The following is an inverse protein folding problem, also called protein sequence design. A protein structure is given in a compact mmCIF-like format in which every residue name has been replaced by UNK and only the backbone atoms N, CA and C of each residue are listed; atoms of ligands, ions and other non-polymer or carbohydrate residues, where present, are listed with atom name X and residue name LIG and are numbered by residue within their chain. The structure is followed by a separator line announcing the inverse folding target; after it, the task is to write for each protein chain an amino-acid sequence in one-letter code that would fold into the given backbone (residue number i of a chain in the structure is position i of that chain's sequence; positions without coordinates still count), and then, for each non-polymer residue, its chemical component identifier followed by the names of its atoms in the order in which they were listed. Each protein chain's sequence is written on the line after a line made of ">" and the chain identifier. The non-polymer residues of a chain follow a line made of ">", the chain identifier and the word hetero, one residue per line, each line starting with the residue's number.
data_IF_805406930272
#
_entry.id   IF_805406930272
#
_cell.length_a   1.000
_cell.length_b   1.000
_cell.length_c   1.000
_cell.angle_alpha   90.00
_cell.angle_beta   90.00
_cell.angle_gamma   90.00
#
_symmetry.space_group_name_H-M   'P 1'
#
loop_
_entity.id
_entity.type
_entity.pdbx_description
1 polymer ?
#
# COMPACT_ATOMS: atom_id res chain seq x y z
N UNK A 1 -50.50 35.24 -41.37
CA UNK A 1 -50.87 34.85 -40.23
C UNK A 1 -51.14 33.33 -39.62
N UNK A 2 -50.05 32.64 -39.62
CA UNK A 2 -50.07 31.24 -39.57
C UNK A 2 -49.81 31.17 -37.82
N UNK A 3 -50.91 30.47 -37.18
CA UNK A 3 -51.66 30.13 -35.88
C UNK A 3 -49.82 29.29 -35.53
N UNK A 4 -48.57 29.47 -34.74
CA UNK A 4 -47.93 28.50 -34.09
C UNK A 4 -48.64 27.58 -33.18
N UNK A 5 -48.82 25.95 -33.59
CA UNK A 5 -49.56 25.81 -32.38
C UNK A 5 -48.99 25.62 -31.36
N UNK A 6 -49.03 25.77 -29.94
CA UNK A 6 -49.12 25.22 -28.80
C UNK A 6 -48.70 24.21 -28.17
N UNK A 7 -47.22 23.99 -28.20
CA UNK A 7 -46.92 22.65 -27.17
C UNK A 7 -47.10 22.28 -26.39
N UNK A 8 -48.23 21.31 -25.54
CA UNK A 8 -48.36 20.72 -24.59
C UNK A 8 -46.94 20.35 -23.91
N UNK A 9 -45.99 20.68 -23.46
CA UNK A 9 -44.80 20.43 -22.29
C UNK A 9 -44.77 20.70 -21.09
N UNK A 10 -45.51 21.57 -20.80
CA UNK A 10 -45.33 21.60 -19.36
C UNK A 10 -45.22 20.42 -17.89
N UNK A 11 -46.16 19.56 -18.43
CA UNK A 11 -46.40 18.73 -17.36
C UNK A 11 -44.89 17.18 -17.69
N UNK A 12 -44.66 17.31 -18.89
CA UNK A 12 -43.21 16.34 -18.71
C UNK A 12 -41.59 16.64 -17.85
N UNK A 13 -42.08 17.74 -17.85
CA UNK A 13 -40.52 18.28 -17.04
C UNK A 13 -40.48 18.34 -15.20
N UNK A 14 -41.86 18.29 -15.34
CA UNK A 14 -42.11 18.31 -13.62
C UNK A 14 -42.15 16.80 -12.16
N UNK A 15 -41.72 15.52 -13.02
CA UNK A 15 -41.09 14.78 -12.54
C UNK A 15 -39.25 14.45 -12.67
N UNK A 16 -38.97 14.62 -13.83
CA UNK A 16 -37.78 14.99 -13.58
C UNK A 16 -36.81 15.63 -12.89
N UNK A 17 -37.49 16.74 -12.37
CA UNK A 17 -36.98 18.00 -11.46
C UNK A 17 -37.26 17.83 -10.05
N UNK A 18 -37.45 16.35 -9.63
CA UNK A 18 -37.43 15.76 -8.32
C UNK A 18 -36.36 15.27 -7.84
N UNK A 19 -35.58 15.92 -7.90
CA UNK A 19 -34.11 15.15 -7.22
C UNK A 19 -34.32 14.39 -5.23
N UNK A 20 -35.44 14.63 -5.01
CA UNK A 20 -35.96 13.98 -3.62
C UNK A 20 -36.67 12.28 -4.41
N UNK A 21 -36.93 12.64 -5.30
CA UNK A 21 -37.48 11.11 -5.92
C UNK A 21 -36.65 10.40 -6.20
N UNK A 22 -35.26 10.41 -6.58
CA UNK A 22 -34.59 9.60 -7.32
C UNK A 22 -33.50 9.29 -6.20
N UNK A 23 -33.06 10.40 -5.16
CA UNK A 23 -32.36 9.75 -3.93
C UNK A 23 -32.83 8.70 -2.98
N UNK A 24 -34.41 8.87 -2.52
CA UNK A 24 -34.79 8.20 -2.11
C UNK A 24 -35.16 6.68 -2.78
N UNK A 25 -35.30 6.28 -4.20
CA UNK A 25 -34.97 5.60 -4.59
C UNK A 25 -33.62 4.86 -5.08
N UNK A 26 -32.59 5.51 -4.63
CA UNK A 26 -31.22 5.24 -4.67
C UNK A 26 -30.98 4.73 -3.28
N UNK A 27 -31.54 5.44 -2.34
CA UNK A 27 -31.42 4.87 -1.45
C UNK A 27 -32.02 3.65 -0.70
N UNK A 28 -33.31 3.59 -1.15
CA UNK A 28 -34.29 2.26 -1.11
C UNK A 28 -33.75 0.91 -1.65
N UNK A 29 -32.61 1.34 -3.02
CA UNK A 29 -32.54 0.16 -3.50
C UNK A 29 -30.85 -0.19 -2.92
N UNK A 30 -30.26 0.66 -2.27
CA UNK A 30 -28.86 0.51 -1.86
C UNK A 30 -29.35 -0.48 -0.40
N UNK A 31 -30.26 -0.42 -0.04
CA UNK A 31 -30.81 -0.87 1.15
C UNK A 31 -31.04 -2.04 0.98
N UNK A 32 -31.94 -2.22 -0.06
CA UNK A 32 -32.19 -3.87 -0.34
C UNK A 32 -30.94 -4.28 -0.50
N UNK A 33 -29.81 -3.90 -1.07
CA UNK A 33 -28.14 -4.53 -1.15
C UNK A 33 -27.73 -4.87 -0.32
N UNK A 34 -27.92 -3.62 0.93
CA UNK A 34 -27.22 -3.95 2.20
C UNK A 34 -27.92 -5.41 2.97
N UNK A 35 -29.45 -5.09 2.89
CA UNK A 35 -30.11 -6.47 3.50
C UNK A 35 -29.92 -7.96 2.93
N UNK A 36 -30.37 -7.98 1.41
CA UNK A 36 -29.25 -8.52 0.83
C UNK A 36 -28.32 -9.71 1.25
N UNK A 37 -26.82 -8.50 1.37
CA UNK A 37 -25.71 -9.02 2.34
C UNK A 37 -25.85 -9.79 3.62
N UNK A 38 -26.19 -9.15 3.86
CA UNK A 38 -26.67 -10.04 5.50
C UNK A 38 -27.60 -11.01 5.77
N UNK A 39 -28.68 -11.12 4.84
CA UNK A 39 -29.12 -12.41 4.94
C UNK A 39 -29.24 -13.50 3.98
N UNK A 40 -27.93 -13.45 3.12
CA UNK A 40 -27.66 -14.31 2.09
C UNK A 40 -26.29 -15.28 2.87
N UNK A 41 -26.96 -16.53 2.68
CA UNK A 41 -25.72 -17.34 3.40
C UNK A 41 -25.05 -18.37 2.37
N UNK A 42 -25.36 -18.18 1.16
CA UNK A 42 -24.33 -19.05 -0.11
C UNK A 42 -24.21 -18.24 -1.41
N UNK A 43 -24.48 -17.49 -1.74
CA UNK A 43 -24.28 -16.22 -2.60
C UNK A 43 -24.20 -15.16 -2.93
N UNK A 44 -22.71 -14.67 -2.38
CA UNK A 44 -22.86 -12.66 -3.04
C UNK A 44 -22.62 -12.42 -4.26
N UNK A 45 -23.58 -12.75 -4.78
CA UNK A 45 -23.42 -12.56 -6.61
C UNK A 45 -23.44 -10.94 -7.21
N UNK A 46 -23.38 -11.38 -8.23
CA UNK A 46 -23.39 -10.22 -9.08
C UNK A 46 -24.64 -9.47 -8.51
N UNK A 47 -26.04 -9.51 -8.54
CA UNK A 47 -26.75 -9.13 -8.06
C UNK A 47 -26.62 -8.02 -6.70
N UNK A 48 -26.28 -8.31 -6.26
CA UNK A 48 -25.58 -7.14 -4.54
C UNK A 48 -24.81 -5.87 -5.47
N UNK A 49 -24.00 -6.43 -6.11
CA UNK A 49 -23.49 -4.99 -6.67
C UNK A 49 -24.45 -4.25 -8.11
N UNK A 50 -25.20 -5.03 -8.73
CA UNK A 50 -26.05 -4.14 -9.78
C UNK A 50 -27.01 -3.53 -8.43
N UNK A 51 -27.59 -3.63 -7.56
CA UNK A 51 -28.40 -3.06 -6.82
C UNK A 51 -27.80 -1.78 -6.12
N UNK A 52 -26.23 -2.32 -5.61
CA UNK A 52 -25.50 -1.14 -5.28
C UNK A 52 -25.10 0.03 -6.60
N UNK A 53 -24.94 -0.35 -7.33
CA UNK A 53 -24.56 0.37 -8.94
C UNK A 53 -25.81 1.23 -8.68
N UNK A 54 -26.85 0.59 -9.19
CA UNK A 54 -27.94 1.02 -9.38
C UNK A 54 -28.24 2.43 -8.34
N UNK A 55 -28.56 2.20 -7.32
CA UNK A 55 -28.77 2.85 -6.09
C UNK A 55 -27.60 4.27 -6.04
N UNK A 56 -26.47 4.24 -6.23
CA UNK A 56 -25.64 4.80 -6.18
C UNK A 56 -25.67 5.83 -7.19
N UNK A 57 -25.89 5.30 -8.48
CA UNK A 57 -26.10 5.80 -9.99
C UNK A 57 -27.59 7.18 -9.51
N UNK A 58 -28.51 6.22 -8.93
CA UNK A 58 -29.88 7.12 -8.78
C UNK A 58 -29.36 8.19 -7.79
N UNK A 59 -28.52 7.97 -6.39
CA UNK A 59 -28.14 8.96 -5.83
C UNK A 59 -27.62 10.17 -6.18
N UNK A 60 -26.26 9.78 -7.27
CA UNK A 60 -25.63 10.71 -8.23
C UNK A 60 -26.23 11.35 -8.86
N UNK A 61 -27.50 11.03 -10.10
CA UNK A 61 -28.34 11.50 -10.66
C UNK A 61 -29.34 12.66 -9.79
N UNK A 62 -29.62 12.50 -8.90
CA UNK A 62 -30.45 12.89 -7.60
C UNK A 62 -29.66 14.24 -7.74
N UNK A 63 -27.96 14.22 -7.47
CA UNK A 63 -27.48 15.42 -7.19
C UNK A 63 -27.18 16.48 -8.47
N UNK A 64 -27.12 16.10 -9.47
CA UNK A 64 -26.87 17.11 -10.79
C UNK A 64 -27.86 17.23 -11.15
N UNK A 65 -29.08 17.19 -11.26
CA UNK A 65 -30.56 17.45 -11.88
C UNK A 65 -30.72 18.79 -11.12
N UNK A 66 -30.64 19.20 -9.90
CA UNK A 66 -30.33 20.25 -9.37
C UNK A 66 -29.37 20.82 -8.48
N UNK A 67 -28.49 21.63 -8.12
CA UNK A 67 -28.02 22.69 -7.29
C UNK A 67 -27.94 21.69 -5.75
N UNK A 68 -26.86 21.30 -5.58
CA UNK A 68 -27.07 20.37 -4.43
C UNK A 68 -27.54 21.62 -3.11
N UNK A 69 -28.19 21.37 -1.96
CA UNK A 69 -28.83 21.80 -1.03
C UNK A 69 -28.23 21.42 -0.08
N UNK A 70 -28.03 21.70 1.07
CA UNK A 70 -27.36 20.71 2.78
C UNK A 70 -28.30 19.73 2.64
N UNK A 71 -29.47 20.21 2.78
CA UNK A 71 -30.08 18.75 3.66
C UNK A 71 -30.19 17.71 2.51
N UNK A 72 -30.12 18.02 0.75
CA UNK A 72 -30.19 17.26 -0.13
C UNK A 72 -28.55 15.97 0.14
N UNK A 73 -27.32 16.94 0.26
CA UNK A 73 -25.79 16.19 0.74
C UNK A 73 -26.52 15.42 1.56
N UNK A 74 -26.75 15.71 2.59
CA UNK A 74 -26.52 14.81 4.23
C UNK A 74 -27.61 14.20 3.60
N UNK A 75 -28.70 14.07 3.04
CA UNK A 75 -29.60 12.58 3.00
C UNK A 75 -28.60 12.16 1.92
N UNK A 76 -27.80 12.67 1.12
CA UNK A 76 -26.95 11.70 -0.07
C UNK A 76 -25.83 10.55 1.36
N UNK A 77 -25.20 11.46 1.94
CA UNK A 77 -24.58 10.67 2.86
C UNK A 77 -24.76 9.22 3.61
N UNK A 78 -26.40 9.55 3.50
CA UNK A 78 -26.50 8.12 3.91
C UNK A 78 -26.40 6.47 2.79
N UNK A 79 -26.25 7.40 1.57
CA UNK A 79 -26.00 6.35 0.42
C UNK A 79 -24.67 5.67 0.85
N UNK A 80 -23.51 5.88 0.59
CA UNK A 80 -22.04 5.76 0.71
C UNK A 80 -22.31 4.68 2.22
N UNK A 81 -23.19 5.39 3.17
CA UNK A 81 -23.08 4.69 4.44
C UNK A 81 -23.44 3.73 4.60
N UNK A 82 -24.82 3.52 4.02
CA UNK A 82 -26.01 1.93 3.31
C UNK A 82 -25.34 0.79 2.50
N UNK A 83 -24.13 1.63 1.59
CA UNK A 83 -23.70 0.57 0.47
C UNK A 83 -22.40 -0.13 1.44
N UNK A 84 -21.64 0.65 2.42
CA UNK A 84 -20.62 0.61 3.40
C UNK A 84 -21.27 -0.87 3.98
N UNK A 85 -22.34 -1.48 4.27
CA UNK A 85 -22.88 -2.58 5.06
C UNK A 85 -23.43 -3.50 3.75
N UNK A 86 -23.36 -2.88 2.12
CA UNK A 86 -23.85 -4.10 1.08
C UNK A 86 -22.42 -4.49 0.79
N UNK A 87 -21.43 -4.26 1.28
CA UNK A 87 -20.02 -4.64 0.73
C UNK A 87 -19.52 -5.49 2.28
N UNK A 88 -19.11 -7.17 1.23
CA UNK A 88 -18.52 -7.83 2.19
C UNK A 88 -17.13 -7.39 3.32
N UNK A 89 -17.13 -7.48 4.41
CA UNK A 89 -16.16 -7.63 5.08
C UNK A 89 -14.81 -7.36 4.94
N UNK A 90 -14.46 -8.52 3.93
CA UNK A 90 -13.20 -8.99 3.20
C UNK A 90 -12.86 -7.43 2.15
N UNK A 91 -13.49 -6.63 1.62
CA UNK A 91 -13.21 -5.96 0.78
C UNK A 91 -13.35 -4.41 1.44
N UNK A 92 -12.35 -4.14 2.56
CA UNK A 92 -12.24 -3.02 3.55
C UNK A 92 -11.99 -2.06 2.58
N UNK A 93 -11.09 -2.29 1.39
CA UNK A 93 -10.72 -0.57 1.12
C UNK A 93 -12.26 -0.35 0.27
N UNK A 94 -12.79 -1.19 -0.01
CA UNK A 94 -14.55 -0.63 -0.84
C UNK A 94 -15.22 0.34 0.16
N UNK A 95 -15.52 -0.22 1.70
CA UNK A 95 -15.52 0.24 2.89
C UNK A 95 -15.36 1.69 2.95
N UNK A 96 -13.83 1.57 3.33
CA UNK A 96 -13.15 2.96 3.52
C UNK A 96 -13.78 3.73 2.09
N UNK A 97 -13.81 3.31 0.95
CA UNK A 97 -14.59 4.66 0.08
C UNK A 97 -15.71 5.04 0.23
N UNK A 98 -16.22 3.96 0.63
CA UNK A 98 -17.87 4.88 1.20
C UNK A 98 -18.32 5.68 2.26
N UNK A 99 -17.27 5.68 3.47
CA UNK A 99 -17.11 6.22 4.93
C UNK A 99 -16.02 6.88 4.37
N UNK A 100 -15.17 7.55 2.96
CA UNK A 100 -14.63 8.58 2.87
C UNK A 100 -15.98 9.71 2.10
N UNK A 101 -16.45 8.81 1.25
CA UNK A 101 -17.86 9.02 0.91
C UNK A 101 -18.92 9.84 1.69
N UNK A 102 -18.97 9.40 2.99
CA UNK A 102 -19.77 9.60 3.93
C UNK A 102 -19.51 10.93 4.37
N UNK A 103 -18.17 11.02 4.66
CA UNK A 103 -17.26 12.40 5.36
C UNK A 103 -17.55 13.42 4.10
N UNK A 104 -17.07 13.09 3.12
CA UNK A 104 -17.22 14.25 2.43
C UNK A 104 -18.53 14.91 1.74
N UNK A 105 -19.70 14.37 1.56
CA UNK A 105 -21.12 14.35 1.92
C UNK A 105 -20.95 15.22 2.72
N UNK A 106 -21.11 14.95 4.12
CA UNK A 106 -21.30 15.50 5.62
C UNK A 106 -20.44 17.14 5.30
N UNK A 107 -18.78 16.91 5.09
CA UNK A 107 -18.21 18.27 4.51
C UNK A 107 -18.49 18.95 3.78
N UNK A 108 -19.58 18.71 2.56
CA UNK A 108 -20.05 19.46 1.80
C UNK A 108 -20.93 20.25 1.97
N UNK A 109 -22.44 19.17 2.49
CA UNK A 109 -23.10 19.91 2.99
C UNK A 109 -23.04 21.12 4.73
N UNK A 110 -21.87 20.82 5.28
CA UNK A 110 -21.60 21.85 5.81
C UNK A 110 -20.99 23.20 5.19
N UNK A 111 -20.18 22.66 4.01
CA UNK A 111 -19.43 23.81 3.34
C UNK A 111 -20.78 24.82 2.88
N UNK A 112 -22.23 24.22 2.06
CA UNK A 112 -23.44 24.81 1.32
C UNK A 112 -24.25 25.22 2.37
N UNK A 113 -23.97 25.32 3.68
CA UNK A 113 -24.83 25.73 4.43
C UNK A 113 -24.23 26.85 5.16
N UNK A 114 -22.91 27.40 4.21
CA UNK A 114 -22.35 29.05 4.73
C UNK A 114 -22.20 29.92 3.48
N UNK A 115 -22.12 30.93 4.36
CA UNK A 115 -22.26 32.31 2.68
C UNK A 115 -21.01 31.77 1.82
N UNK A 116 -21.16 32.13 0.85
CA UNK A 116 -20.92 31.79 -0.73
C UNK A 116 -19.41 32.71 0.19
N UNK A 117 -19.31 33.93 0.56
CA UNK A 117 -18.09 34.45 0.97
C UNK A 117 -17.68 33.38 1.57
N UNK A 118 -17.84 33.13 3.06
CA UNK A 118 -17.18 31.92 3.46
C UNK A 118 -16.81 30.59 2.85
N UNK A 119 -17.78 29.95 2.17
CA UNK A 119 -17.29 28.97 1.40
C UNK A 119 -16.23 29.12 0.37
N UNK A 120 -15.67 30.37 -0.52
CA UNK A 120 -14.98 30.72 -1.19
C UNK A 120 -13.79 30.84 -0.08
N UNK A 121 -13.59 30.89 1.20
CA UNK A 121 -12.48 31.44 2.05
C UNK A 121 -12.12 29.98 2.24
N UNK A 122 -12.65 29.11 2.91
CA UNK A 122 -12.81 27.41 3.21
C UNK A 122 -11.99 26.71 1.59
N UNK A 123 -12.68 26.80 0.86
CA UNK A 123 -12.37 26.42 -0.51
C UNK A 123 -10.75 26.36 -0.69
N UNK A 124 -10.53 27.84 -0.96
CA UNK A 124 -8.85 28.22 -0.94
C UNK A 124 -8.16 27.83 -0.33
N UNK A 125 -8.54 27.66 1.53
CA UNK A 125 -7.75 27.37 2.71
C UNK A 125 -7.27 25.78 2.27
N UNK A 126 -8.26 24.83 1.64
CA UNK A 126 -7.88 23.37 1.46
C UNK A 126 -7.27 23.64 0.32
N UNK A 127 -7.39 24.52 -0.77
CA UNK A 127 -6.14 24.55 -1.89
C UNK A 127 -5.19 24.95 -1.72
N UNK A 128 -4.98 26.03 -0.74
CA UNK A 128 -3.53 26.20 0.08
C UNK A 128 -2.72 25.33 0.79
N UNK A 129 -4.02 24.32 1.51
CA UNK A 129 -3.46 23.31 2.49
C UNK A 129 -2.59 22.34 1.53
N UNK A 130 -3.58 21.81 0.53
CA UNK A 130 -3.06 20.46 -0.97
C UNK A 130 -1.88 21.01 -1.13
N UNK A 131 -1.58 22.18 -1.90
CA UNK A 131 -0.30 22.77 -2.44
C UNK A 131 0.93 22.65 -1.68
N UNK A 132 -0.07 23.20 -0.65
CA UNK A 132 1.08 24.12 0.67
C UNK A 132 1.99 22.35 1.10
N UNK A 133 1.47 21.36 1.27
CA UNK A 133 2.15 20.18 1.20
C UNK A 133 2.78 19.53 0.43
N UNK A 134 2.52 20.13 -1.02
CA UNK A 134 3.18 19.48 -2.06
C UNK A 134 4.75 20.61 -1.96
N UNK A 135 4.17 21.96 -1.86
CA UNK A 135 5.28 22.73 -1.72
C UNK A 135 6.66 22.46 -0.28
N UNK A 136 5.85 21.53 0.90
CA UNK A 136 6.69 21.24 2.08
C UNK A 136 7.59 20.33 1.66
N UNK A 137 7.15 19.25 1.13
CA UNK A 137 8.31 18.11 0.21
C UNK A 137 9.29 18.64 -0.11
N UNK A 138 8.96 19.87 -1.21
CA UNK A 138 10.33 20.57 -1.69
C UNK A 138 11.15 21.00 -0.77
N UNK A 139 11.11 21.58 0.18
CA UNK A 139 11.82 22.02 1.32
C UNK A 139 12.54 20.95 2.28
N UNK A 140 11.94 19.71 2.54
CA UNK A 140 12.67 18.73 2.94
C UNK A 140 13.59 17.92 2.03
N UNK A 141 13.93 18.35 0.86
CA UNK A 141 14.93 17.44 0.42
C UNK A 141 15.80 18.68 -0.22
N UNK A 142 16.05 18.97 0.33
CA UNK A 142 17.58 20.45 0.26
C UNK A 142 18.46 20.01 -0.99
N UNK A 143 18.79 20.87 -1.91
CA UNK A 143 20.77 20.29 -2.28
C UNK A 143 21.20 19.70 -1.11
N UNK A 144 22.72 19.01 -1.73
CA UNK A 144 23.65 18.19 -1.70
C UNK A 144 24.47 18.99 -0.12
N UNK A 145 24.43 20.44 -0.31
CA UNK A 145 25.11 21.61 0.90
C UNK A 145 24.27 21.98 1.89
N UNK A 146 23.11 21.87 1.90
CA UNK A 146 22.10 22.40 2.62
C UNK A 146 21.51 21.09 3.61
N UNK A 147 20.80 21.59 5.13
CA UNK A 147 20.13 21.03 5.71
C UNK A 147 18.71 21.18 5.19
N UNK A 148 17.89 20.32 5.28
CA UNK A 148 16.58 20.44 5.28
C UNK A 148 15.81 21.62 6.52
N UNK A 149 14.69 22.35 5.56
CA UNK A 149 14.51 23.42 6.90
C UNK A 149 13.48 22.41 8.08
N UNK A 150 13.87 22.59 9.23
CA UNK A 150 13.24 22.19 10.56
C UNK A 150 11.79 22.17 10.49
N UNK A 151 11.07 23.30 10.34
CA UNK A 151 9.92 23.40 10.64
C UNK A 151 9.06 23.13 9.14
N UNK A 152 9.44 22.97 7.81
CA UNK A 152 8.85 21.70 6.91
C UNK A 152 9.14 20.62 6.89
N UNK A 153 9.98 20.05 7.45
CA UNK A 153 10.04 18.69 8.06
C UNK A 153 9.07 18.26 9.15
N UNK A 154 8.83 19.10 10.22
CA UNK A 154 8.00 18.98 11.24
C UNK A 154 6.70 19.58 10.73
N UNK A 155 6.25 19.90 9.58
CA UNK A 155 4.76 20.08 9.17
C UNK A 155 4.93 18.64 8.27
N UNK A 156 5.85 18.71 7.49
CA UNK A 156 5.93 17.49 6.43
C UNK A 156 5.72 15.98 7.47
N UNK A 157 6.10 15.76 8.30
CA UNK A 157 6.36 14.35 8.76
C UNK A 157 5.02 14.36 9.67
N UNK A 158 4.87 15.41 10.71
CA UNK A 158 3.08 15.06 11.11
C UNK A 158 1.92 15.94 11.07
N UNK A 159 2.03 16.22 9.83
CA UNK A 159 0.82 16.88 9.52
C UNK A 159 0.57 16.62 7.63
N UNK A 160 1.57 16.59 6.65
CA UNK A 160 1.64 16.55 5.39
C UNK A 160 1.19 15.22 5.02
N UNK A 161 2.65 14.36 5.39
CA UNK A 161 2.63 13.01 5.40
C UNK A 161 1.72 12.46 5.36
N UNK A 162 0.92 12.16 6.35
CA UNK A 162 0.01 11.44 6.75
C UNK A 162 -1.39 12.10 5.46
N UNK A 163 -1.38 13.50 5.55
CA UNK A 163 -2.72 13.78 4.34
C UNK A 163 -2.33 13.26 2.89
N UNK A 164 -1.14 13.20 2.40
CA UNK A 164 -0.49 13.34 1.03
C UNK A 164 -0.43 11.70 1.23
N UNK A 165 -0.18 10.67 2.02
CA UNK A 165 -0.64 9.29 1.90
C UNK A 165 -1.91 8.92 1.99
N UNK A 166 -2.74 9.53 2.71
CA UNK A 166 -4.52 9.23 2.30
C UNK A 166 -4.69 10.10 1.11
N UNK A 167 -4.13 10.88 0.01
CA UNK A 167 -4.63 11.15 -1.24
C UNK A 167 -3.91 10.44 -1.91
N UNK A 168 -3.06 9.28 -1.67
CA UNK A 168 -2.28 8.98 -2.60
C UNK A 168 -1.00 10.13 -3.52
N UNK A 169 -0.92 10.57 -2.97
CA UNK A 169 0.29 11.59 -3.49
C UNK A 169 1.87 11.62 -3.22
N UNK A 170 1.94 10.70 -2.37
CA UNK A 170 3.56 10.30 -2.06
C UNK A 170 4.32 10.02 -2.89
N UNK A 171 3.80 9.18 -4.02
CA UNK A 171 4.61 8.55 -5.14
C UNK A 171 4.78 9.34 -5.97
N UNK A 172 6.13 10.68 -6.10
CA UNK A 172 6.25 11.18 -6.94
C UNK A 172 6.44 11.23 -8.44
N UNK A 173 7.29 9.90 -8.17
CA UNK A 173 7.65 9.54 -10.05
C UNK A 173 6.57 8.76 -10.70
N UNK A 174 5.22 8.42 -10.35
CA UNK A 174 4.26 8.27 -11.26
C UNK A 174 3.99 9.45 -11.98
N UNK A 175 3.84 10.62 -11.71
CA UNK A 175 3.54 12.09 -12.30
C UNK A 175 4.07 12.09 -13.56
N UNK A 176 6.06 11.62 -13.26
CA UNK A 176 6.43 11.33 -14.94
C UNK A 176 6.31 10.40 -15.61
N UNK A 177 6.53 8.95 -14.96
CA UNK A 177 6.63 7.49 -15.65
C UNK A 177 5.35 7.33 -15.36
N UNK A 178 4.45 6.81 -16.24
CA UNK A 178 3.35 5.93 -15.75
C UNK A 178 3.08 4.55 -15.52
N UNK A 179 4.65 4.64 -15.65
CA UNK A 179 4.86 2.73 -15.62
C UNK A 179 6.47 2.95 -14.72
N UNK A 180 6.86 3.81 -13.99
CA UNK A 180 7.61 3.81 -13.14
C UNK A 180 8.42 2.31 -12.73
N UNK A 181 9.06 1.85 -12.72
CA UNK A 181 9.82 1.28 -11.67
C UNK A 181 9.68 1.06 -10.02
N UNK A 182 8.72 -0.20 -9.45
CA UNK A 182 8.89 0.24 -7.65
C UNK A 182 10.28 0.94 -7.31
N UNK A 183 10.63 1.52 -6.53
CA UNK A 183 11.81 1.56 -6.25
C UNK A 183 11.98 0.67 -5.09
N UNK A 184 11.42 0.17 -4.04
CA UNK A 184 11.53 -1.56 -3.77
C UNK A 184 10.60 -2.58 -3.99
N UNK A 185 10.77 -3.12 -4.42
CA UNK A 185 9.51 -4.81 -3.93
C UNK A 185 10.02 -5.33 -2.80
N UNK A 186 8.89 -6.24 -2.60
CA UNK A 186 8.94 -7.26 -1.24
C UNK A 186 8.71 -8.63 -2.04
N UNK A 187 9.89 -9.17 -1.67
CA UNK A 187 9.81 -10.75 -1.92
C UNK A 187 9.52 -11.37 -0.85
N UNK A 188 8.50 -12.33 -0.47
CA UNK A 188 8.12 -12.62 0.47
C UNK A 188 8.31 -14.67 -0.12
N UNK A 189 8.58 -15.54 0.62
CA UNK A 189 8.73 -16.71 0.97
C UNK A 189 7.46 -17.18 2.02
N UNK A 190 6.38 -17.95 1.29
CA UNK A 190 5.58 -18.73 2.53
C UNK A 190 6.26 -20.30 2.31
N UNK A 191 5.71 -20.51 3.81
CA UNK A 191 6.17 -21.91 4.22
C UNK A 191 4.88 -22.54 4.65
N UNK A 192 4.03 -23.47 3.87
CA UNK A 192 3.19 -23.81 4.76
C UNK A 192 3.20 -25.34 5.95
N UNK A 193 2.81 -25.72 6.47
CA UNK A 193 2.10 -26.65 7.24
C UNK A 193 3.02 -27.76 6.39
N UNK A 194 2.77 -28.63 5.61
CA UNK A 194 3.18 -29.68 4.99
C UNK A 194 4.82 -29.31 4.31
N UNK A 195 5.32 -28.48 4.32
CA UNK A 195 6.59 -27.78 4.15
C UNK A 195 7.15 -27.35 2.39
N UNK A 196 5.37 -27.15 1.79
CA UNK A 196 5.64 -26.85 0.58
C UNK A 196 6.03 -25.31 0.56
N UNK A 197 6.80 -24.44 -0.06
CA UNK A 197 7.18 -23.03 -0.19
C UNK A 197 6.82 -22.22 -1.50
N UNK A 198 6.36 -21.38 -1.21
CA UNK A 198 5.72 -20.34 -2.63
C UNK A 198 6.45 -19.03 -2.53
N UNK A 199 6.81 -18.24 -2.99
CA UNK A 199 7.57 -17.54 -3.43
C UNK A 199 6.14 -16.27 -4.14
N UNK A 200 5.99 -14.97 -3.58
CA UNK A 200 5.31 -13.45 -3.53
C UNK A 200 6.45 -12.98 -4.02
N UNK A 201 5.50 -12.09 -4.91
CA UNK A 201 6.39 -10.33 -5.27
C UNK A 201 5.27 -9.53 -5.32
N UNK A 202 6.01 -8.39 -4.88
CA UNK A 202 5.22 -7.06 -4.32
C UNK A 202 5.57 -6.23 -4.93
N UNK A 203 5.22 -5.36 -6.54
CA UNK A 203 3.31 -5.25 -6.61
C UNK A 203 4.11 -7.03 -7.42
N UNK A 204 2.80 -7.53 -8.06
CA UNK A 204 3.00 -8.72 -8.68
C UNK A 204 3.00 -8.42 -10.35
N UNK A 205 4.75 -8.63 -10.79
CA UNK A 205 4.93 -8.48 -12.31
C UNK A 205 3.39 -8.83 -13.26
N UNK A 206 3.13 -10.23 -12.97
CA UNK A 206 1.27 -10.37 -13.78
C UNK A 206 0.26 -9.75 -13.42
N UNK A 207 0.53 -9.00 -12.25
CA UNK A 207 -1.04 -8.18 -12.00
C UNK A 207 -0.43 -6.48 -12.17
N UNK A 208 0.04 -6.06 -13.12
CA UNK A 208 0.56 -4.73 -13.76
C UNK A 208 -1.14 -4.20 -14.33
N UNK A 209 -1.15 -2.90 -13.62
CA UNK A 209 -2.10 -2.74 -13.77
C UNK A 209 -3.25 -2.40 -13.15
N UNK A 210 -3.53 -3.56 -12.05
CA UNK A 210 -4.78 -3.79 -11.46
C UNK A 210 -4.09 -2.67 -10.34
N UNK A 211 -5.41 -1.84 -9.44
CA UNK A 211 -5.47 -1.27 -8.39
C UNK A 211 -4.53 -1.91 -6.95
N UNK A 212 -4.65 -3.23 -7.11
CA UNK A 212 -3.32 -4.00 -6.00
C UNK A 212 -2.37 -3.80 -6.69
N UNK A 213 -2.20 -3.94 -7.76
CA UNK A 213 -0.76 -3.74 -7.76
C UNK A 213 0.00 -2.00 -7.90
N UNK A 214 -0.93 -1.17 -8.18
CA UNK A 214 -0.98 0.24 -8.04
C UNK A 214 -0.38 0.54 -6.72
N UNK A 215 -1.38 -0.35 -5.47
CA UNK A 215 -1.24 -0.05 -4.19
C UNK A 215 -0.08 -1.16 -3.52
N UNK A 216 0.60 -1.90 -4.08
CA UNK A 216 1.77 -2.38 -3.61
C UNK A 216 3.08 -1.71 -3.72
N UNK A 217 2.87 -1.22 -5.25
CA UNK A 217 4.22 -0.04 -5.65
C UNK A 217 3.94 1.14 -4.51
N UNK A 218 3.20 1.42 -4.23
CA UNK A 218 3.23 2.54 -2.83
C UNK A 218 3.32 2.05 -1.59
N UNK A 219 3.09 0.83 -0.95
CA UNK A 219 3.59 0.60 -0.06
C UNK A 219 4.76 -0.23 0.40
N UNK A 220 4.90 -0.77 -0.66
CA UNK A 220 6.39 -1.59 -0.49
C UNK A 220 7.94 -0.09 -0.31
N UNK A 221 7.70 0.42 -1.09
CA UNK A 221 8.80 1.77 -0.73
C UNK A 221 8.34 2.42 0.70
N UNK A 222 7.46 2.48 1.35
CA UNK A 222 7.29 2.95 2.88
C UNK A 222 7.50 1.89 3.63
N UNK A 223 7.65 0.44 3.42
CA UNK A 223 8.69 -0.22 4.28
C UNK A 223 10.38 0.38 4.61
N UNK A 224 10.48 1.75 5.45
CA UNK A 224 11.67 2.62 5.20
C UNK A 224 12.72 1.78 6.04
N UNK A 225 13.89 2.29 5.66
CA UNK A 225 15.06 1.99 5.71
C UNK A 225 15.41 3.10 6.96
N UNK A 226 16.07 2.44 7.84
CA UNK A 226 16.99 3.61 8.66
C UNK A 226 18.63 3.37 8.06
N UNK A 227 19.11 4.70 7.48
CA UNK A 227 20.19 5.19 6.95
C UNK A 227 20.98 5.50 8.08
N UNK A 228 20.95 5.72 9.22
CA UNK A 228 21.86 6.02 10.13
C UNK A 228 22.37 5.12 11.54
N UNK A 229 21.72 3.67 10.60
CA UNK A 229 22.18 2.26 11.69
C UNK A 229 23.63 2.39 12.00
N UNK A 230 24.17 2.23 12.80
CA UNK A 230 25.41 2.27 12.89
C UNK A 230 25.88 0.68 12.62
N UNK A 231 26.64 -0.27 12.13
CA UNK A 231 27.24 -1.51 11.98
C UNK A 231 28.18 -0.96 12.93
N UNK A 232 28.44 -2.21 13.83
CA UNK A 232 29.13 -2.51 15.19
C UNK A 232 30.03 -3.59 14.47
N UNK A 233 31.46 -3.98 14.96
CA UNK A 233 32.16 -5.08 14.70
C UNK A 233 31.72 -6.50 14.90
N UNK A 234 31.22 -6.46 15.89
CA UNK A 234 30.26 -7.94 16.58
C UNK A 234 29.23 -8.01 15.39
N UNK A 235 28.14 -7.01 15.32
CA UNK A 235 27.23 -7.32 13.98
C UNK A 235 27.68 -8.13 12.90
N UNK A 236 29.01 -7.14 11.99
CA UNK A 236 29.98 -7.34 11.07
C UNK A 236 30.76 -8.91 11.14
N UNK A 237 31.34 -9.30 12.30
CA UNK A 237 31.47 -10.46 12.64
C UNK A 237 30.42 -11.81 12.65
N UNK A 238 29.21 -11.38 13.39
CA UNK A 238 27.97 -12.44 12.96
C UNK A 238 27.84 -12.60 11.89
N UNK A 239 27.96 -11.63 10.95
CA UNK A 239 27.15 -11.14 9.23
C UNK A 239 28.32 -12.98 8.84
N UNK A 240 30.07 -12.10 9.09
CA UNK A 240 30.78 -13.07 8.32
C UNK A 240 30.69 -14.80 8.78
N UNK A 241 30.56 -15.06 9.86
CA UNK A 241 30.31 -16.52 10.37
C UNK A 241 29.14 -16.98 9.88
N UNK A 242 28.25 -15.95 9.57
CA UNK A 242 26.75 -16.60 9.23
C UNK A 242 27.08 -17.11 7.50
N UNK A 243 27.75 -16.15 6.32
CA UNK A 243 28.03 -16.36 5.26
C UNK A 243 28.85 -17.57 5.23
N UNK A 244 29.88 -17.77 5.73
CA UNK A 244 30.55 -18.93 5.78
C UNK A 244 30.28 -20.08 5.93
N UNK A 245 28.69 -20.06 5.93
CA UNK A 245 27.98 -21.61 6.49
C UNK A 245 27.06 -21.93 5.16
N UNK A 246 27.11 -21.01 4.00
CA UNK A 246 26.76 -21.17 2.73
C UNK A 246 27.46 -22.03 1.74
N UNK A 247 27.18 -23.00 0.86
CA UNK A 247 27.80 -23.31 0.12
C UNK A 247 27.42 -22.82 -1.33
N UNK A 248 27.92 -22.44 -1.93
CA UNK A 248 29.66 -21.98 -1.46
C UNK A 248 29.39 -20.59 -0.83
N UNK A 249 30.72 -20.56 0.12
CA UNK A 249 30.38 -19.35 1.24
C UNK A 249 29.53 -18.02 0.92
N UNK A 250 29.09 -17.11 0.78
CA UNK A 250 28.68 -15.87 0.78
C UNK A 250 29.27 -14.86 0.65
N UNK A 251 29.82 -14.25 -0.86
CA UNK A 251 30.81 -13.09 -0.32
C UNK A 251 30.69 -12.15 0.83
N UNK A 252 31.75 -11.94 1.14
CA UNK A 252 32.52 -10.91 2.49
C UNK A 252 32.23 -9.71 2.30
N UNK A 253 31.23 -9.20 3.33
CA UNK A 253 31.12 -7.68 3.05
C UNK A 253 32.26 -7.06 2.46
N UNK A 254 31.88 -5.99 1.21
CA UNK A 254 32.30 -4.70 0.91
C UNK A 254 32.53 -3.86 1.90
N UNK A 255 33.73 -2.60 1.24
CA UNK A 255 33.63 -1.28 1.97
C UNK A 255 33.25 -0.63 2.48
N UNK A 256 31.93 -0.43 1.81
CA UNK A 256 30.49 0.76 2.64
C UNK A 256 29.47 -0.22 2.72
N UNK A 257 29.47 -0.69 4.23
CA UNK A 257 28.47 -1.35 4.93
C UNK A 257 26.97 -0.70 4.90
N UNK A 258 27.04 1.03 4.91
CA UNK A 258 25.83 1.51 4.42
C UNK A 258 25.17 1.37 3.60
N UNK A 259 25.50 0.87 2.44
CA UNK A 259 24.90 -0.19 1.38
C UNK A 259 24.32 -1.44 1.68
N UNK A 260 24.86 -2.19 2.77
CA UNK A 260 25.08 -3.77 2.90
C UNK A 260 24.25 -3.80 3.96
N UNK A 261 23.78 -2.66 5.10
CA UNK A 261 22.89 -2.90 6.41
C UNK A 261 22.26 -2.15 6.17
N UNK A 262 20.51 -2.56 6.19
CA UNK A 262 19.09 -1.53 5.86
C UNK A 262 18.49 -1.96 7.17
N UNK A 263 18.31 -1.69 8.49
CA UNK A 263 17.62 -1.85 8.93
C UNK A 263 16.36 -1.20 9.01
N UNK A 264 14.97 -1.30 9.13
CA UNK A 264 13.76 -0.82 8.98
C UNK A 264 13.40 0.39 10.14
N UNK A 265 12.94 1.08 10.18
CA UNK A 265 12.41 2.02 10.60
C UNK A 265 11.67 1.46 11.74
N UNK A 266 11.30 2.17 13.03
CA UNK A 266 10.07 1.50 14.25
C UNK A 266 8.89 1.35 13.01
N UNK A 267 8.07 2.69 12.03
CA UNK A 267 6.84 2.42 11.47
C UNK A 267 7.21 1.46 10.43
N UNK A 268 8.26 1.33 9.50
CA UNK A 268 8.56 0.02 8.44
C UNK A 268 8.46 -0.96 9.45
N UNK A 269 8.53 -1.37 10.37
CA UNK A 269 8.36 -2.59 11.03
C UNK A 269 6.69 -2.79 11.66
N UNK A 270 6.39 -1.73 12.07
CA UNK A 270 4.97 -2.14 12.14
C UNK A 270 3.74 -2.20 11.02
N UNK A 271 4.49 -1.37 9.96
CA UNK A 271 3.70 -1.26 8.37
C UNK A 271 4.41 -3.46 7.95
N UNK A 272 5.72 -3.45 8.21
CA UNK A 272 5.62 -4.68 7.28
C UNK A 272 5.01 -5.84 8.19
N UNK A 273 4.95 -5.30 9.42
CA UNK A 273 4.26 -6.94 10.23
C UNK A 273 2.78 -6.72 9.48
N UNK A 274 2.16 -5.64 9.46
CA UNK A 274 0.72 -5.78 8.55
C UNK A 274 0.92 -5.86 7.43
N UNK A 275 1.56 -6.19 6.79
CA UNK A 275 1.54 -6.43 5.23
C UNK A 275 1.84 -7.95 5.16
N UNK A 276 2.48 -8.74 6.12
CA UNK A 276 3.17 -9.84 6.47
C UNK A 276 1.72 -10.65 6.91
N UNK A 277 0.63 -10.14 7.65
CA UNK A 277 -0.45 -10.36 7.59
C UNK A 277 -1.39 -10.88 6.91
N UNK A 278 -1.54 -9.70 5.72
CA UNK A 278 -1.89 -9.48 4.42
C UNK A 278 -1.92 -10.93 3.92
N UNK A 279 -0.10 -11.34 3.69
CA UNK A 279 0.07 -12.03 2.60
C UNK A 279 -0.15 -13.64 3.38
N UNK A 280 -0.27 -13.38 4.74
CA UNK A 280 -0.58 -14.58 5.24
C UNK A 280 -2.07 -15.28 4.90
N UNK A 281 -3.29 -13.99 4.83
CA UNK A 281 -4.64 -14.02 5.30
C UNK A 281 -4.97 -14.31 3.22
N UNK A 282 -4.15 -13.51 2.33
CA UNK A 282 -4.42 -13.38 0.79
C UNK A 282 -3.65 -14.55 0.57
N UNK A 283 -3.17 -15.74 1.06
CA UNK A 283 -2.66 -16.31 0.31
C UNK A 283 -2.42 -17.73 0.93
N UNK A 284 -3.47 -18.37 0.90
CA UNK A 284 -4.16 -20.04 0.97
C UNK A 284 -3.70 -20.55 0.55
N UNK A 285 -3.43 -22.00 1.13
CA UNK A 285 -2.36 -23.36 0.49
C UNK A 285 -2.86 -23.53 -1.00
N UNK A 286 -2.40 -23.52 -1.94
CA UNK A 286 -3.45 -23.48 -3.36
C UNK A 286 -4.46 -24.94 -3.78
N UNK A 287 -3.85 -26.08 -3.28
CA UNK A 287 -4.71 -27.33 -2.96
C UNK A 287 -4.89 -27.91 -1.84
N UNK A 288 -4.72 -27.05 -0.65
CA UNK A 288 -5.61 -27.92 0.40
C UNK A 288 -5.30 -26.73 1.87
N UNK A 289 -6.53 -25.86 1.91
CA UNK A 289 -6.58 -24.58 2.74
C UNK A 289 -6.49 -24.67 4.28
N UNK A 290 -6.55 -26.51 4.67
CA UNK A 290 -6.06 -26.63 6.14
C UNK A 290 -4.57 -26.61 6.48
N UNK A 291 -3.66 -26.46 5.39
CA UNK A 291 -1.97 -26.24 5.37
C UNK A 291 -2.06 -24.74 5.45
N UNK A 292 -2.11 -24.49 6.78
CA UNK A 292 -1.17 -23.34 7.33
C UNK A 292 -0.22 -22.41 7.20
N UNK A 293 0.35 -21.25 7.14
CA UNK A 293 1.05 -20.80 6.41
C UNK A 293 2.06 -21.18 8.50
N UNK A 294 3.47 -21.36 8.01
CA UNK A 294 4.07 -21.48 9.41
C UNK A 294 5.36 -20.65 9.71
N UNK A 295 5.60 -20.11 8.05
CA UNK A 295 6.83 -18.89 8.08
C UNK A 295 6.43 -17.88 7.11
N UNK A 296 7.06 -17.04 7.01
CA UNK A 296 6.84 -15.91 5.38
C UNK A 296 8.48 -15.11 5.93
N UNK A 297 8.96 -15.64 5.38
CA UNK A 297 10.54 -14.68 5.04
C UNK A 297 10.48 -13.90 4.08
N UNK A 298 10.53 -12.63 4.34
CA UNK A 298 10.61 -11.10 3.61
C UNK A 298 12.06 -10.86 3.28
N UNK A 299 12.30 -10.00 2.37
CA UNK A 299 13.35 -9.52 1.82
C UNK A 299 12.69 -8.11 0.90
N UNK A 300 12.90 -7.00 1.12
CA UNK A 300 13.30 -6.17 0.93
C UNK A 300 13.86 -5.42 -0.85
N UNK A 301 13.61 -5.66 -1.89
CA UNK A 301 14.45 -5.34 -3.07
C UNK A 301 15.18 -4.11 -3.51
N UNK A 302 15.55 -4.36 -3.51
CA UNK A 302 15.81 -2.91 -4.74
C UNK A 302 16.75 -2.87 -5.93
N UNK A 303 16.00 -2.90 -7.20
CA UNK A 303 16.71 -2.93 -8.22
C UNK A 303 17.25 -1.60 -8.59
N UNK A 304 18.60 -1.66 -8.24
CA UNK A 304 19.77 -0.71 -9.11
C UNK A 304 19.51 -0.51 -10.88
N UNK A 305 19.62 0.78 -11.05
CA UNK A 305 19.85 0.97 -12.57
C UNK A 305 21.28 0.55 -12.92
N UNK A 306 21.63 -0.03 -14.23
CA UNK A 306 23.10 -0.53 -14.45
C UNK A 306 23.53 1.12 -14.71
N UNK A 307 24.68 1.24 -14.76
CA UNK A 307 26.13 2.38 -15.03
C UNK A 307 25.86 1.85 -16.46
N UNK A 308 26.24 3.38 -16.97
CA UNK A 308 26.47 3.87 -18.57
C UNK A 308 27.41 2.29 -19.13
N UNK A 309 28.85 2.19 -18.03
CA UNK A 309 29.80 1.07 -18.33
C UNK A 309 29.06 -0.23 -18.29
N UNK A 310 28.64 -0.71 -17.30
CA UNK A 310 27.48 -2.15 -17.37
C UNK A 310 26.91 -2.45 -18.79
N UNK A 311 26.16 -1.26 -18.84
CA UNK A 311 24.91 -1.50 -19.90
C UNK A 311 26.18 -1.54 -22.03
N UNK A 312 27.05 -0.69 -21.54
CA UNK A 312 27.63 -1.38 -22.74
C UNK A 312 28.78 -2.35 -22.81
N UNK A 313 29.12 -2.77 -21.39
CA UNK A 313 29.37 -3.84 -21.90
C UNK A 313 28.46 -5.12 -21.99
N UNK A 314 27.08 -4.71 -21.93
CA UNK A 314 26.24 -5.65 -22.16
C UNK A 314 25.68 -6.29 -21.35
N UNK A 315 25.66 -5.77 -20.04
CA UNK A 315 24.60 -6.33 -18.58
C UNK A 315 23.52 -6.13 -19.09
N UNK A 316 22.31 -6.96 -19.07
CA UNK A 316 20.31 -6.91 -19.02
C UNK A 316 20.34 -6.33 -17.78
N UNK A 317 19.19 -5.70 -18.28
CA UNK A 317 18.74 -4.64 -17.36
C UNK A 317 18.06 -5.55 -16.09
N UNK A 318 17.14 -6.88 -16.46
CA UNK A 318 16.99 -8.21 -15.65
C UNK A 318 17.62 -8.17 -15.02
N UNK A 319 19.69 -8.40 -15.19
CA UNK A 319 20.29 -9.27 -14.44
C UNK A 319 20.42 -9.56 -13.09
N UNK A 320 19.96 -10.62 -12.23
CA UNK A 320 19.93 -11.15 -11.19
C UNK A 320 20.93 -10.44 -10.30
N UNK A 321 21.65 -10.13 -10.85
CA UNK A 321 23.08 -9.16 -9.64
C UNK A 321 23.04 -7.66 -9.51
N UNK A 322 21.96 -7.76 -10.63
CA UNK A 322 20.58 -5.66 -10.23
C UNK A 322 19.57 -5.30 -9.32
N UNK A 323 19.23 -7.03 -8.69
CA UNK A 323 18.23 -6.72 -7.22
C UNK A 323 19.15 -7.12 -5.96
N UNK A 324 19.48 -5.77 -5.62
CA UNK A 324 19.97 -5.97 -4.05
C UNK A 324 18.65 -5.92 -2.75
N UNK A 325 18.60 -7.69 -2.61
CA UNK A 325 17.70 -8.09 -1.75
C UNK A 325 18.48 -8.09 0.17
N UNK A 326 17.65 -6.98 0.77
CA UNK A 326 17.99 -6.90 1.74
C UNK A 326 16.93 -8.11 2.82
N UNK A 327 17.22 -9.25 3.35
CA UNK A 327 16.73 -9.55 4.45
C UNK A 327 16.05 -9.26 5.96
N UNK A 328 14.55 -8.92 5.72
CA UNK A 328 13.78 -7.78 6.67
C UNK A 328 13.35 -9.21 7.81
N UNK A 329 13.59 -10.67 7.99
CA UNK A 329 13.11 -11.39 9.19
C UNK A 329 12.30 -12.86 8.08
N UNK A 330 11.85 -13.78 9.31
CA UNK A 330 11.18 -14.72 9.23
C UNK A 330 9.68 -14.37 10.47
N UNK A 331 8.86 -14.11 9.38
CA UNK A 331 7.64 -14.03 10.67
C UNK A 331 6.39 -14.97 10.49
N UNK A 332 5.73 -15.23 11.84
CA UNK A 332 4.52 -15.87 11.85
C UNK A 332 3.42 -15.18 11.05
N UNK A 333 2.15 -16.00 11.08
CA UNK A 333 1.24 -15.49 9.95
C UNK A 333 0.34 -14.14 10.33
N UNK A 334 0.35 -13.93 12.05
CA UNK A 334 -0.14 -12.94 12.64
C UNK A 334 1.10 -11.63 12.53
N UNK A 335 2.38 -11.67 12.19
CA UNK A 335 3.40 -10.42 11.53
C UNK A 335 4.00 -10.39 12.92
N UNK A 336 4.00 -11.07 13.63
CA UNK A 336 5.03 -11.34 14.47
C UNK A 336 6.30 -11.63 14.26
N UNK A 337 7.93 -10.96 14.15
CA UNK A 337 9.04 -11.77 13.74
C UNK A 337 9.33 -13.02 14.89
N UNK A 338 9.39 -14.42 13.96
CA UNK A 338 10.14 -15.53 14.61
C UNK A 338 10.90 -15.51 15.47
N UNK A 339 11.23 -16.40 16.75
CA UNK A 339 12.21 -16.51 17.64
C UNK A 339 13.35 -16.96 17.05
N UNK A 340 13.14 -17.42 15.47
CA UNK A 340 14.52 -17.84 14.71
C UNK A 340 15.51 -16.36 14.15
N UNK A 341 14.42 -15.80 13.67
CA UNK A 341 15.14 -14.47 13.34
C UNK A 341 15.62 -13.59 14.95
N UNK A 342 15.32 -14.26 16.05
CA UNK A 342 15.98 -13.53 17.61
C UNK A 342 16.75 -14.58 18.19
N UNK A 343 17.79 -15.06 17.22
CA UNK A 343 18.89 -15.96 18.11
C UNK A 343 18.87 -15.54 19.59
N UNK A 344 18.39 -16.65 20.33
CA UNK A 344 18.28 -16.54 21.86
C UNK A 344 19.90 -17.59 22.37
N UNK A 345 20.75 -15.96 22.38
CA UNK A 345 21.89 -16.78 23.22
C UNK A 345 21.66 -17.29 24.63
N UNK A 346 22.21 -18.29 25.15
CA UNK A 346 21.88 -18.77 26.46
C UNK A 346 23.31 -18.82 27.28
N UNK A 347 23.96 -18.05 27.86
CA UNK A 347 24.93 -18.36 28.65
C UNK A 347 24.86 -18.83 29.60
N UNK A 348 26.02 -19.80 30.08
CA UNK A 348 25.80 -20.46 31.62
C UNK A 348 26.01 -19.08 32.56
N UNK A 349 24.94 -19.50 33.21
CA UNK A 349 25.10 -18.72 34.52
C UNK A 349 24.56 -16.98 34.13
N UNK A 350 24.05 -16.55 33.42
CA UNK A 350 24.13 -15.17 32.62
C UNK A 350 22.25 -15.11 32.20
N UNK A 351 21.77 -13.70 31.96
CA UNK A 351 20.59 -13.82 31.07
C UNK A 351 20.78 -14.44 29.53
N UNK A 352 19.61 -14.78 29.21
CA UNK A 352 19.21 -14.79 28.02
C UNK A 352 19.01 -13.74 26.98
N UNK A 353 20.38 -13.57 26.15
CA UNK A 353 20.27 -12.50 25.36
C UNK A 353 19.63 -13.08 23.87
N UNK A 354 18.62 -12.41 23.22
CA UNK A 354 18.08 -12.21 22.36
C UNK A 354 19.03 -11.50 21.45
N UNK A 355 19.98 -11.78 20.20
CA UNK A 355 20.40 -11.43 19.59
C UNK A 355 19.56 -11.42 17.74
N UNK A 356 19.37 -10.68 17.19
CA UNK A 356 18.69 -11.09 16.16
C UNK A 356 19.71 -12.40 15.04
N UNK A 357 18.68 -12.87 14.17
CA UNK A 357 19.33 -13.48 12.82
C UNK A 357 20.66 -13.02 12.36
N UNK A 358 21.79 -13.31 12.34
CA UNK A 358 23.03 -12.75 12.00
C UNK A 358 22.92 -12.16 10.70
N UNK A 359 22.06 -12.35 9.80
CA UNK A 359 21.90 -11.95 8.32
C UNK A 359 20.29 -11.04 8.46
N UNK A 360 19.89 -10.68 9.37
CA UNK A 360 18.80 -10.10 9.71
C UNK A 360 19.42 -8.23 9.07
N UNK A 361 18.54 -7.65 8.20
CA UNK A 361 18.87 -6.59 7.81
C UNK A 361 20.08 -6.65 6.71
N UNK A 362 20.72 -7.61 6.70
CA UNK A 362 21.49 -7.89 5.62
C UNK A 362 21.49 -7.71 4.36
N UNK A 363 22.21 -7.41 3.34
CA UNK A 363 22.17 -7.94 1.75
C UNK A 363 22.32 -9.03 1.61
N UNK A 364 21.73 -9.57 0.84
CA UNK A 364 22.26 -11.12 0.70
C UNK A 364 22.28 -11.28 -0.92
N UNK A 365 23.33 -11.26 -1.31
CA UNK A 365 23.92 -10.68 -2.70
C UNK A 365 23.36 -12.00 -3.85
N UNK A 366 23.12 -11.60 -4.88
CA UNK A 366 23.67 -12.81 -6.42
C UNK A 366 24.90 -12.56 -6.77
N UNK A 367 25.83 -13.16 -7.38
CA UNK A 367 26.96 -12.55 -7.95
C UNK A 367 27.29 -13.82 -8.62
N UNK A 368 27.83 -13.27 -9.67
CA UNK A 368 28.45 -14.10 -10.31
C UNK A 368 29.82 -15.34 -9.91
N UNK A 369 29.65 -16.71 -10.54
CA UNK A 369 30.97 -17.56 -9.96
C UNK A 369 31.80 -17.30 -11.25
N UNK A 370 33.18 -18.15 -11.06
CA UNK A 370 34.44 -17.72 -11.63
C UNK A 370 33.70 -18.78 -13.39
N UNK A 371 32.58 -19.57 -13.12
CA UNK A 371 32.40 -20.56 -14.20
C UNK A 371 31.27 -19.62 -14.82
N UNK A 372 30.64 -18.11 -14.74
CA UNK A 372 30.00 -17.34 -15.10
C UNK A 372 28.17 -17.76 -14.61
N UNK A 373 28.67 -19.03 -14.45
CA UNK A 373 26.96 -19.18 -13.25
C UNK A 373 26.99 -18.25 -12.21
N UNK A 374 25.22 -18.07 -12.21
CA UNK A 374 24.81 -17.06 -10.76
C UNK A 374 24.37 -17.84 -10.01
N UNK A 375 24.93 -17.29 -8.63
CA UNK A 375 24.53 -18.00 -7.30
C UNK A 375 23.83 -17.04 -7.15
N UNK A 376 22.32 -17.11 -6.39
CA UNK A 376 21.04 -16.49 -5.73
C UNK A 376 21.43 -17.05 -4.52
N UNK A 377 22.06 -16.23 -3.74
CA UNK A 377 22.14 -16.62 -2.35
C UNK A 377 20.56 -16.14 -1.23
N UNK A 378 19.52 -15.15 -2.13
CA UNK A 378 18.48 -15.25 -1.80
C UNK A 378 17.55 -16.48 -1.91
N UNK A 379 17.65 -17.31 -2.73
CA UNK A 379 17.26 -18.61 -2.71
C UNK A 379 18.01 -19.97 -1.73
N UNK A 380 19.12 -19.81 -1.82
CA UNK A 380 19.80 -20.25 -0.70
C UNK A 380 19.27 -20.12 0.76
N UNK A 381 19.17 -19.01 0.88
CA UNK A 381 18.87 -18.06 2.62
C UNK A 381 17.32 -18.90 2.65
N UNK A 382 16.69 -18.32 2.01
CA UNK A 382 15.35 -18.98 1.72
C UNK A 382 15.09 -20.18 2.27
N UNK A 383 15.94 -21.21 1.90
CA UNK A 383 16.10 -22.63 1.79
C UNK A 383 16.37 -22.92 2.88
N UNK A 384 16.95 -22.43 3.89
CA UNK A 384 17.46 -22.93 5.04
C UNK A 384 16.42 -22.78 6.11
N UNK A 385 16.12 -23.77 7.09
CA UNK A 385 14.95 -23.62 8.04
C UNK A 385 15.54 -23.06 9.02
#
# INVERSE_FOLDING_TARGET
>A
MTTEPAMPDADRTAAWDRPWLFLLAGLATTAIAAAWNLFSVSERGIGIWLLLSLGLLAGAWALTVRWPTPQLMLTAALLPLVGAQAVEPSWDSVRLVFYVGVVVAILGAGLLALSPSSQRLVLSLLVTLHFGGIIAVTFTHPPADAEPSWIASQLEARFYRPYLEFVYMTCTYRFYSPEAPPETLLWAQLTYADGERRWIKLPDPDSRGSLIDVRMLQIAPMVRIDPGAEVTEELLASRRRAGKKFDPPMPEPGDDLTQEYQPLTPDGKVLLASIVRHLAHANPHPSDPAQAITGIKVYAVVHRLLTQQEFAAGFEADDPTTYLAYYQGDFLPDGELKPSSAEVIRLPGRKVEVRPDPLLYWLIPAVYQEDGSVTDYVQLHAAKD
#
